data_IF_076962292308
#
_entry.id   IF_076962292308
#
_cell.length_a   1.000
_cell.length_b   1.000
_cell.length_c   1.000
_cell.angle_alpha   90.00
_cell.angle_beta   90.00
_cell.angle_gamma   90.00
#
_symmetry.space_group_name_H-M   'P 1'
#
loop_
_entity.id
_entity.type
_entity.pdbx_description
1 polymer ?
#
# COMPACT_ATOMS: atom_id res chain seq x y z
N UNK A 1 7.12 -6.24 -7.56
CA UNK A 1 7.70 -6.78 -6.61
C UNK A 1 6.76 -7.50 -5.80
N UNK A 2 5.96 -8.94 -5.48
CA UNK A 2 5.10 -9.57 -4.85
C UNK A 2 5.85 -9.14 -3.37
N UNK A 3 4.58 -9.83 -2.53
CA UNK A 3 5.04 -10.14 -1.03
C UNK A 3 5.41 -11.41 -0.98
N UNK A 4 6.21 -12.01 -1.92
CA UNK A 4 6.73 -13.34 -1.76
C UNK A 4 8.33 -12.81 -2.33
N UNK A 5 8.12 -12.30 -3.47
CA UNK A 5 9.70 -11.49 -4.00
C UNK A 5 10.02 -11.01 -2.90
N UNK A 6 9.49 -10.08 -2.06
CA UNK A 6 10.01 -9.25 -1.14
C UNK A 6 10.45 -9.66 0.22
N UNK A 7 9.83 -11.16 0.48
CA UNK A 7 10.45 -11.92 1.10
C UNK A 7 11.69 -12.60 1.10
N UNK A 8 11.85 -13.23 -0.21
CA UNK A 8 12.95 -13.54 -1.01
C UNK A 8 14.22 -12.84 -0.89
N UNK A 9 13.66 -11.29 -1.14
CA UNK A 9 14.88 -10.68 -1.04
C UNK A 9 15.31 -10.07 0.66
N UNK A 10 14.26 -10.20 1.44
CA UNK A 10 15.00 -9.88 2.86
C UNK A 10 15.75 -11.06 3.30
N UNK A 11 15.47 -11.92 2.98
CA UNK A 11 15.61 -13.71 3.42
C UNK A 11 17.25 -13.43 3.22
N UNK A 12 17.29 -13.25 1.40
CA UNK A 12 18.99 -13.38 0.87
C UNK A 12 19.94 -12.20 1.72
N UNK A 13 19.23 -10.75 2.06
CA UNK A 13 20.17 -9.88 2.91
C UNK A 13 20.45 -10.14 4.28
N UNK A 14 19.13 -10.64 4.93
CA UNK A 14 19.76 -11.15 6.09
C UNK A 14 19.65 -12.93 6.45
N UNK A 15 21.21 -12.97 6.07
CA UNK A 15 21.61 -14.73 5.96
C UNK A 15 21.55 -15.13 7.07
N UNK A 16 21.27 -14.53 8.74
CA UNK A 16 21.69 -15.28 9.74
C UNK A 16 19.98 -15.91 10.31
N UNK A 17 19.30 -15.16 9.78
CA UNK A 17 17.72 -15.46 9.95
C UNK A 17 17.32 -16.50 9.42
N UNK A 18 16.68 -17.63 10.19
CA UNK A 18 15.80 -18.83 9.07
C UNK A 18 14.41 -17.90 8.11
N UNK A 19 14.59 -18.40 6.71
CA UNK A 19 13.58 -18.18 6.01
C UNK A 19 12.14 -17.71 6.64
N UNK A 20 11.80 -18.48 7.53
CA UNK A 20 10.77 -19.07 8.01
C UNK A 20 10.03 -17.23 9.15
N UNK A 21 11.18 -17.21 9.77
CA UNK A 21 11.38 -16.16 10.74
C UNK A 21 10.98 -14.59 9.44
N UNK A 22 11.96 -14.65 8.56
CA UNK A 22 11.64 -13.12 7.81
C UNK A 22 10.18 -13.27 7.51
N UNK A 23 9.61 -14.38 6.76
CA UNK A 23 8.17 -14.78 6.12
C UNK A 23 7.10 -14.12 7.31
N UNK A 24 7.34 -14.49 8.61
CA UNK A 24 6.55 -14.60 9.48
C UNK A 24 6.76 -12.86 10.07
N UNK A 25 7.46 -12.28 10.09
CA UNK A 25 8.40 -10.84 10.64
C UNK A 25 7.26 -10.15 9.49
N UNK A 26 7.38 -10.71 8.59
CA UNK A 26 6.71 -9.43 6.89
C UNK A 26 5.40 -9.57 6.83
N UNK A 27 4.68 -10.55 7.19
CA UNK A 27 3.44 -10.83 7.02
C UNK A 27 2.61 -10.42 8.82
N UNK A 28 3.40 -10.54 10.11
CA UNK A 28 3.35 -9.42 11.06
C UNK A 28 3.23 -8.02 10.93
N UNK A 29 4.24 -7.55 10.32
CA UNK A 29 4.17 -6.19 9.72
C UNK A 29 2.89 -5.65 9.17
N UNK A 30 2.59 -6.23 8.38
CA UNK A 30 1.28 -6.23 7.53
C UNK A 30 0.18 -6.33 7.70
N UNK A 31 -0.06 -7.30 8.62
CA UNK A 31 -1.04 -7.75 9.16
C UNK A 31 -1.64 -6.50 10.29
N UNK A 32 -0.44 -5.94 11.17
CA UNK A 32 -0.18 -4.64 12.20
C UNK A 32 -0.80 -3.73 11.32
N UNK A 33 -0.03 -3.04 10.35
CA UNK A 33 -0.82 -2.13 9.58
C UNK A 33 -2.14 -2.22 8.79
N UNK A 34 -2.38 -3.22 8.60
CA UNK A 34 -4.31 -3.30 8.19
C UNK A 34 -4.78 -3.03 9.02
N UNK A 35 -4.66 -3.88 10.22
CA UNK A 35 -4.92 -3.84 11.48
C UNK A 35 -5.75 -2.32 11.81
N UNK A 36 -4.34 -1.63 12.12
CA UNK A 36 -4.56 -0.19 12.28
C UNK A 36 -5.12 0.90 11.28
N UNK A 37 -5.33 0.35 9.88
CA UNK A 37 -6.38 1.10 9.12
C UNK A 37 -7.76 0.62 8.94
N UNK A 38 -7.55 -0.37 9.87
CA UNK A 38 -9.02 -0.72 9.70
C UNK A 38 -9.49 -0.61 10.90
N UNK A 39 -9.28 0.22 11.95
CA UNK A 39 -9.48 0.96 13.30
C UNK A 39 -9.38 2.43 12.85
N UNK A 40 -9.37 2.56 11.45
CA UNK A 40 -9.73 4.02 11.57
C UNK A 40 -8.03 4.80 11.92
N UNK A 41 -6.82 4.38 11.77
CA UNK A 41 -5.49 5.06 12.46
C UNK A 41 -4.48 5.42 11.43
N UNK A 42 -4.26 6.71 11.52
CA UNK A 42 -3.14 6.91 10.53
C UNK A 42 -1.83 6.73 10.63
N UNK A 43 -1.07 5.70 9.15
CA UNK A 43 0.25 5.11 9.90
C UNK A 43 1.46 6.14 9.20
N UNK A 44 1.92 6.86 10.14
CA UNK A 44 3.06 7.65 9.30
C UNK A 44 4.41 7.02 9.49
N UNK A 45 5.09 6.72 8.05
CA UNK A 45 6.87 6.29 8.66
C UNK A 45 7.95 6.62 7.89
N UNK A 46 8.44 7.74 8.80
CA UNK A 46 9.39 8.74 8.37
C UNK A 46 10.01 8.10 7.47
N UNK A 47 10.67 9.35 6.10
CA UNK A 47 11.53 8.89 5.31
C UNK A 47 10.68 7.62 3.99
N UNK A 48 9.44 7.56 4.50
CA UNK A 48 9.12 6.77 3.58
C UNK A 48 7.21 7.54 2.84
N UNK A 49 6.61 7.59 3.89
CA UNK A 49 5.31 7.86 3.59
C UNK A 49 4.10 7.77 4.71
N UNK A 50 2.93 8.43 4.64
CA UNK A 50 2.16 7.99 5.38
C UNK A 50 0.52 7.01 4.64
N UNK A 51 -0.26 6.78 5.17
CA UNK A 51 -1.10 5.57 5.18
C UNK A 51 -2.60 6.56 6.12
N UNK A 52 -3.76 7.01 5.47
CA UNK A 52 -4.63 7.42 6.00
C UNK A 52 -5.81 6.35 5.16
N UNK A 53 -7.06 7.16 5.56
CA UNK A 53 -8.08 6.80 5.69
C UNK A 53 -9.11 8.37 4.52
N UNK A 54 -9.92 7.78 3.56
CA UNK A 54 -10.60 8.76 2.91
C UNK A 54 -11.50 8.20 2.75
N UNK A 55 -12.98 9.26 2.86
CA UNK A 55 -14.28 8.48 2.77
C UNK A 55 -14.92 8.76 1.50
N UNK A 56 -15.39 8.31 0.49
CA UNK A 56 -16.01 8.47 -0.84
C UNK A 56 -17.48 8.21 -0.41
N UNK A 57 -18.29 9.80 -0.76
CA UNK A 57 -19.60 9.88 -0.06
C UNK A 57 -20.22 8.92 -1.50
N UNK A 58 -21.59 8.81 -1.11
CA UNK A 58 -22.39 7.81 -1.91
C UNK A 58 -22.45 9.01 -2.99
N UNK A 59 -22.66 8.06 -4.14
CA UNK A 59 -22.80 8.92 -5.65
C UNK A 59 -23.74 8.12 -6.57
N UNK A 60 -23.81 8.63 -7.85
CA UNK A 60 -24.42 7.78 -8.58
C UNK A 60 -23.67 7.72 -9.82
N UNK A 61 -23.20 6.27 -10.17
CA UNK A 61 -22.35 5.94 -11.31
C UNK A 61 -23.24 5.79 -12.56
N UNK A 62 -22.32 4.95 -13.99
CA UNK A 62 -23.10 4.75 -14.65
C UNK A 62 -22.44 3.44 -14.77
N UNK A 63 -23.41 2.49 -15.14
CA UNK A 63 -22.65 0.83 -15.74
C UNK A 63 -22.71 1.26 -17.47
N UNK A 64 -20.98 1.09 -17.65
CA UNK A 64 -20.93 1.31 -18.66
C UNK A 64 -21.17 0.29 -20.55
N UNK A 65 -21.89 -0.44 -19.75
CA UNK A 65 -22.30 -2.10 -20.78
C UNK A 65 -24.04 -1.50 -21.14
N UNK A 66 -24.78 -0.74 -20.23
CA UNK A 66 -26.15 -0.24 -20.48
C UNK A 66 -26.46 1.11 -20.04
N UNK A 67 -25.69 1.64 -19.51
CA UNK A 67 -25.98 3.12 -19.13
C UNK A 67 -26.64 3.18 -18.00
N UNK A 68 -27.25 2.40 -18.01
CA UNK A 68 -28.11 2.71 -16.65
C UNK A 68 -27.39 3.74 -15.37
N UNK A 69 -27.85 3.73 -14.75
CA UNK A 69 -27.67 4.78 -13.46
C UNK A 69 -27.77 3.46 -12.03
N UNK A 70 -26.45 3.99 -11.70
CA UNK A 70 -26.28 2.63 -10.23
C UNK A 70 -26.14 3.27 -8.89
N UNK A 71 -26.52 3.18 -8.28
CA UNK A 71 -26.21 3.98 -6.66
C UNK A 71 -25.11 3.16 -6.17
N UNK A 72 -24.11 4.00 -5.68
CA UNK A 72 -23.08 3.58 -5.25
C UNK A 72 -22.78 3.92 -3.86
N UNK A 73 -22.66 2.87 -2.82
CA UNK A 73 -22.67 3.60 -1.61
C UNK A 73 -21.20 4.35 -1.12
N UNK A 74 -21.46 5.20 0.29
CA UNK A 74 -20.22 5.69 0.55
C UNK A 74 -19.41 4.59 0.89
N UNK A 75 -18.13 4.63 1.41
CA UNK A 75 -17.40 3.42 1.50
C UNK A 75 -15.26 4.22 2.13
N UNK A 76 -15.13 3.77 2.94
CA UNK A 76 -13.45 4.11 3.02
C UNK A 76 -12.27 3.55 2.44
N UNK A 77 -11.57 4.57 1.98
CA UNK A 77 -10.51 3.76 1.16
C UNK A 77 -8.84 4.49 1.53
N UNK A 78 -8.26 3.67 1.89
CA UNK A 78 -6.90 3.53 2.22
C UNK A 78 -5.96 4.40 0.99
N UNK A 79 -5.58 5.55 1.52
CA UNK A 79 -5.07 6.12 0.78
C UNK A 79 -3.18 6.31 1.05
N UNK A 80 -2.17 6.44 0.06
CA UNK A 80 -0.94 6.62 0.40
C UNK A 80 -0.43 7.94 0.13
N UNK A 81 0.31 8.52 1.10
CA UNK A 81 0.92 9.58 0.32
C UNK A 81 2.46 9.27 0.87
N UNK A 82 3.14 9.50 -0.49
CA UNK A 82 4.92 9.12 -0.22
C UNK A 82 5.12 10.56 0.62
N UNK A 83 6.40 10.58 1.22
CA UNK A 83 6.77 11.75 1.93
C UNK A 83 7.82 12.25 0.98
N UNK A 84 8.75 12.94 1.53
CA UNK A 84 9.32 13.98 0.79
C UNK A 84 10.34 13.49 0.32
N UNK A 85 11.64 12.38 1.28
CA UNK A 85 12.41 11.64 0.54
C UNK A 85 12.60 10.66 -0.37
N UNK A 86 11.11 9.62 -0.13
CA UNK A 86 10.64 8.87 -1.26
C UNK A 86 10.25 9.54 -2.88
N UNK A 87 9.56 10.75 -2.44
CA UNK A 87 9.36 11.35 -3.64
C UNK A 87 10.51 11.78 -4.52
N UNK A 88 11.54 12.73 -3.68
CA UNK A 88 12.73 13.02 -4.69
C UNK A 88 13.42 11.78 -5.36
N UNK A 89 13.53 10.57 -4.35
CA UNK A 89 14.23 9.70 -4.86
C UNK A 89 13.84 9.15 -6.23
N UNK A 90 12.44 8.72 -6.27
CA UNK A 90 11.90 8.38 -7.51
C UNK A 90 11.82 8.94 -8.63
N UNK A 91 12.03 10.76 -8.11
CA UNK A 91 11.64 11.97 -9.53
C UNK A 91 13.47 12.07 -9.65
N UNK A 92 14.34 11.68 -8.58
CA UNK A 92 15.89 12.03 -9.39
C UNK A 92 16.03 10.61 -10.55
N UNK A 93 15.27 9.49 -10.28
CA UNK A 93 15.86 8.29 -10.57
C UNK A 93 14.58 8.26 -12.08
N UNK A 94 13.72 8.77 -12.37
CA UNK A 94 12.98 8.92 -13.69
C UNK A 94 13.67 8.94 -15.04
N UNK A 95 15.47 8.31 -15.40
CA UNK A 95 16.06 7.46 -16.17
C UNK A 95 15.34 6.27 -16.10
N UNK A 96 14.93 5.61 -15.53
CA UNK A 96 14.37 4.18 -15.57
C UNK A 96 12.99 3.95 -16.11
N UNK A 97 12.70 3.09 -16.59
CA UNK A 97 11.36 2.91 -17.20
C UNK A 97 10.16 2.43 -16.53
N UNK A 98 9.17 3.38 -16.36
CA UNK A 98 8.13 2.32 -15.70
C UNK A 98 8.05 1.00 -15.85
N UNK A 99 7.88 0.18 -14.56
CA UNK A 99 7.68 -1.42 -15.07
C UNK A 99 6.29 -1.32 -14.78
N UNK A 100 5.66 -2.24 -15.29
CA UNK A 100 4.31 -2.84 -14.96
C UNK A 100 4.56 -3.69 -13.74
#
# INVERSE_FOLDING_TARGET
MTKSELIEMIARKQKHLPAKDVELAVKHLLDLMSDSLAKGQRIEIRGFGSFSLHYRPPRIGRNPMTGEAVALSGKYVPHFKPGKDLRERVNDSGHFPIKS
#
